data_IF_189949135631
#
_entry.id   IF_189949135631
#
_cell.length_a   1.000
_cell.length_b   1.000
_cell.length_c   1.000
_cell.angle_alpha   90.00
_cell.angle_beta   90.00
_cell.angle_gamma   90.00
#
_symmetry.space_group_name_H-M   'P 1'
#
loop_
_entity.id
_entity.type
_entity.pdbx_description
1 polymer ?
#
# COMPACT_ATOMS: atom_id res chain seq x y z
N UNK A 1 -8.88 -9.72 -4.78
CA UNK A 1 -8.12 -10.01 -3.31
C UNK A 1 -7.06 -11.25 -3.29
N UNK A 2 -7.65 -11.96 -3.62
CA UNK A 2 -6.66 -13.35 -4.34
C UNK A 2 -4.78 -12.88 -4.78
N UNK A 3 -5.20 -12.04 -5.65
CA UNK A 3 -3.97 -11.50 -6.48
C UNK A 3 -3.25 -10.52 -5.58
N UNK A 4 -4.14 -10.43 -4.87
CA UNK A 4 -3.66 -8.89 -3.80
C UNK A 4 -2.63 -9.81 -2.83
N UNK A 5 -3.14 -10.95 -2.41
CA UNK A 5 -3.05 -11.26 -1.24
C UNK A 5 -1.18 -12.03 -1.95
N UNK A 6 -1.07 -12.74 -2.75
CA UNK A 6 -0.13 -13.35 -3.42
C UNK A 6 0.91 -12.25 -3.52
N UNK A 7 0.72 -10.71 -3.91
CA UNK A 7 1.56 -10.14 -4.17
C UNK A 7 2.24 -9.57 -2.95
N UNK A 8 1.62 -9.68 -1.76
CA UNK A 8 2.10 -9.10 -0.76
C UNK A 8 2.65 -10.45 0.34
N UNK A 9 2.73 -11.61 -0.54
CA UNK A 9 3.54 -12.80 -0.09
C UNK A 9 5.15 -12.99 -0.78
N UNK A 10 4.82 -12.18 -1.88
CA UNK A 10 6.09 -12.26 -3.25
C UNK A 10 6.78 -11.18 -2.61
N UNK A 11 8.31 -11.74 -2.30
CA UNK A 11 9.46 -11.18 -1.96
C UNK A 11 9.84 -9.72 -2.64
N UNK A 12 9.47 -10.53 -4.96
CA UNK A 12 9.62 -9.70 -5.51
C UNK A 12 8.79 -7.95 -5.14
N UNK A 13 7.44 -7.49 -4.67
CA UNK A 13 6.79 -6.94 -4.31
C UNK A 13 7.28 -6.27 -3.43
N UNK A 14 7.00 -4.39 -3.41
CA UNK A 14 6.97 -3.41 -2.21
C UNK A 14 5.64 -3.43 -1.58
N UNK A 15 5.24 -3.77 -0.87
CA UNK A 15 3.63 -3.35 -0.11
C UNK A 15 4.11 -1.95 0.31
N UNK A 16 2.85 -1.18 -0.09
CA UNK A 16 2.64 0.54 0.47
C UNK A 16 1.45 0.40 0.97
N UNK A 17 1.78 1.12 2.23
CA UNK A 17 0.36 1.69 2.96
C UNK A 17 0.17 2.96 2.34
N UNK A 18 -0.92 3.46 2.03
CA UNK A 18 -1.13 5.03 1.65
C UNK A 18 -2.05 5.79 2.22
N UNK A 19 -2.10 5.14 3.31
CA UNK A 19 -3.02 5.87 4.87
C UNK A 19 -2.41 6.79 5.55
N UNK A 20 -2.77 7.36 6.02
CA UNK A 20 -1.99 7.89 7.59
C UNK A 20 -1.34 7.33 8.26
N UNK A 21 -0.35 7.89 9.13
CA UNK A 21 0.16 6.95 9.93
C UNK A 21 -0.42 6.22 11.26
N UNK A 22 -1.12 7.21 11.59
CA UNK A 22 -2.58 6.73 12.62
C UNK A 22 -3.08 5.68 12.36
N UNK A 23 -3.57 5.52 10.77
CA UNK A 23 -4.76 4.59 10.59
C UNK A 23 -3.35 3.40 10.08
N UNK A 24 -2.34 3.47 10.01
CA UNK A 24 -1.39 2.08 9.89
C UNK A 24 -1.23 1.56 10.98
N UNK A 25 -0.88 2.70 11.75
CA UNK A 25 -0.64 1.71 13.59
C UNK A 25 -1.93 0.83 14.18
N UNK A 26 -2.92 1.56 13.75
CA UNK A 26 -3.84 0.90 14.14
C UNK A 26 -4.24 -0.39 13.48
N UNK A 27 -3.95 -1.07 12.47
CA UNK A 27 -3.91 -2.02 12.02
C UNK A 27 -3.70 -1.74 10.52
N UNK A 28 -2.71 -3.14 9.79
CA UNK A 28 -2.37 -3.02 8.29
C UNK A 28 -1.94 -4.01 7.92
N UNK A 29 -1.81 -4.31 6.70
CA UNK A 29 -1.76 -6.01 6.39
C UNK A 29 -0.46 -6.29 6.51
N UNK A 30 -0.16 -7.10 6.91
CA UNK A 30 1.44 -7.83 7.55
C UNK A 30 2.16 -7.95 5.82
N UNK A 31 3.76 -7.60 6.58
CA UNK A 31 4.79 -7.38 5.52
C UNK A 31 4.15 -6.43 4.62
N UNK A 32 3.60 -4.84 4.76
CA UNK A 32 3.66 -4.01 4.54
C UNK A 32 5.15 -3.28 4.49
N UNK A 33 5.60 -2.77 3.85
CA UNK A 33 7.11 -2.06 4.14
C UNK A 33 7.74 -1.02 3.99
N UNK A 34 6.11 0.09 3.61
CA UNK A 34 6.32 1.27 4.02
C UNK A 34 5.10 1.94 4.60
N UNK A 35 4.28 2.99 4.88
CA UNK A 35 3.73 3.86 4.82
C UNK A 35 4.04 5.04 4.83
N UNK A 36 2.98 5.35 3.53
CA UNK A 36 3.32 7.13 2.65
C UNK A 36 1.98 7.45 2.33
N UNK A 37 1.65 8.56 3.77
CA UNK A 37 0.24 9.51 3.46
C UNK A 37 0.27 9.24 1.98
N UNK A 38 -0.55 9.37 1.47
CA UNK A 38 -0.94 10.11 -0.22
C UNK A 38 -1.55 11.41 -0.05
N UNK A 39 -1.91 11.90 1.18
CA UNK A 39 -2.58 13.09 1.68
C UNK A 39 -1.61 14.27 1.66
N UNK A 40 -0.39 13.89 1.93
CA UNK A 40 0.68 14.86 1.98
C UNK A 40 1.11 15.04 0.62
N UNK A 41 1.69 16.41 1.35
CA UNK A 41 2.08 16.87 -0.42
C UNK A 41 3.15 16.60 -1.14
N UNK A 42 4.20 16.00 -0.27
CA UNK A 42 5.31 15.45 0.12
C UNK A 42 5.47 13.74 -0.85
N UNK A 43 4.23 13.49 -0.57
CA UNK A 43 3.70 11.99 -1.51
C UNK A 43 5.02 11.83 -2.11
N UNK A 44 4.66 12.07 -3.06
CA UNK A 44 5.45 11.68 -4.64
C UNK A 44 6.88 12.00 -4.46
N UNK A 45 7.51 13.10 -3.82
CA UNK A 45 8.94 13.38 -3.56
C UNK A 45 9.50 11.47 -2.86
N UNK A 46 8.76 11.65 -1.28
CA UNK A 46 9.06 10.47 -0.62
C UNK A 46 8.55 8.98 -0.95
N UNK A 47 7.96 9.12 -2.19
CA UNK A 47 8.01 7.68 -2.52
C UNK A 47 9.20 7.28 -3.42
N UNK A 48 9.72 8.59 -4.46
CA UNK A 48 10.57 8.33 -5.49
C UNK A 48 11.48 8.14 -4.65
N UNK A 49 11.66 8.58 -3.38
CA UNK A 49 13.39 8.42 -2.47
C UNK A 49 13.30 6.73 -1.95
N UNK A 50 12.10 6.46 -1.63
CA UNK A 50 12.34 4.69 -0.60
C UNK A 50 12.27 3.86 -1.79
N UNK A 51 11.32 3.79 -2.83
CA UNK A 51 10.52 2.67 -3.43
C UNK A 51 11.43 2.54 -4.36
N UNK A 52 12.01 1.38 -5.58
CA UNK A 52 12.70 1.16 -5.99
C UNK A 52 12.04 0.89 -7.45
N UNK A 53 12.25 1.37 -8.78
CA UNK A 53 11.53 1.50 -9.51
C UNK A 53 11.57 -0.07 -10.61
N UNK A 54 12.42 -0.91 -9.68
CA UNK A 54 12.50 -2.14 -11.04
C UNK A 54 11.93 -2.87 -10.47
N UNK A 55 10.83 -2.52 -8.97
CA UNK A 55 10.22 -3.61 -8.25
C UNK A 55 8.48 -3.54 -8.41
N UNK A 56 8.48 -3.83 -8.56
CA UNK A 56 6.23 -3.43 -8.85
C UNK A 56 6.28 -3.50 -7.30
N UNK A 57 4.97 -2.55 -7.98
CA UNK A 57 4.58 -2.37 -5.81
C UNK A 57 3.03 -2.90 -6.05
N UNK A 58 2.69 -3.18 -4.46
CA UNK A 58 1.24 -3.49 -4.08
C UNK A 58 0.65 -2.30 -3.08
N UNK A 59 -0.06 -1.75 -3.36
CA UNK A 59 -0.21 -0.49 -2.44
C UNK A 59 -2.49 -0.66 -2.18
N UNK A 60 -2.01 -0.26 -0.77
CA UNK A 60 -3.66 -0.19 -0.52
C UNK A 60 -4.06 1.42 0.25
N UNK A 61 -5.38 1.38 0.09
CA UNK A 61 -5.60 2.73 1.09
C UNK A 61 -6.88 1.99 1.78
N UNK A 62 -7.76 2.59 2.99
CA UNK A 62 -8.66 2.22 3.30
C UNK A 62 -9.69 1.61 2.41
N UNK A 63 -10.62 2.14 1.97
CA UNK A 63 -11.65 1.51 0.86
C UNK A 63 -11.36 1.59 -0.56
N UNK A 64 -10.39 2.14 -0.99
CA UNK A 64 -9.94 2.29 -2.49
C UNK A 64 -10.18 3.46 -3.32
N UNK A 65 -10.54 4.51 -2.33
CA UNK A 65 -10.44 5.75 -3.13
C UNK A 65 -9.24 6.71 -2.91
N UNK A 66 -8.23 6.82 -1.92
CA UNK A 66 -6.84 7.10 -1.84
C UNK A 66 -5.90 6.30 -3.10
N UNK A 67 -6.29 5.14 -3.13
CA UNK A 67 -5.22 3.77 -3.52
C UNK A 67 -4.91 4.35 -5.04
N UNK A 68 -6.31 4.64 -5.14
CA UNK A 68 -6.33 5.12 -7.16
C UNK A 68 -5.91 5.69 -7.72
N UNK A 69 -5.80 6.94 -7.28
CA UNK A 69 -4.82 8.33 -6.86
C UNK A 69 -3.45 8.24 -6.81
N UNK A 70 -3.28 7.33 -5.65
CA UNK A 70 -1.81 6.73 -5.06
C UNK A 70 -0.96 6.50 -6.28
N UNK A 71 -2.27 5.23 -7.22
CA UNK A 71 -1.62 4.51 -7.73
C UNK A 71 -1.08 4.90 -9.43
N UNK A 72 -2.08 6.23 -9.53
CA UNK A 72 -1.69 6.68 -10.55
C UNK A 72 -0.67 7.82 -10.50
N UNK A 73 -0.45 8.02 -9.13
CA UNK A 73 0.77 8.91 -10.08
C UNK A 73 2.18 8.09 -9.78
N UNK A 74 2.39 7.09 -9.01
CA UNK A 74 3.45 5.91 -9.47
C UNK A 74 3.57 5.70 -10.20
N UNK A 75 2.39 5.22 -11.34
CA UNK A 75 2.43 4.84 -12.60
C UNK A 75 3.06 5.92 -13.38
N UNK A 76 2.62 7.19 -13.03
CA UNK A 76 3.12 8.17 -14.00
C UNK A 76 4.65 8.41 -13.86
N UNK A 77 5.10 7.72 -12.76
CA UNK A 77 6.48 7.91 -12.62
C UNK A 77 7.29 6.58 -12.84
N UNK A 78 6.77 5.75 -13.85
CA UNK A 78 7.54 4.84 -14.22
C UNK A 78 7.54 3.50 -13.06
N UNK A 79 6.84 3.43 -11.97
CA UNK A 79 6.41 1.89 -11.48
C UNK A 79 5.40 1.40 -11.94
N UNK A 80 5.36 -0.14 -11.48
CA UNK A 80 4.56 -1.22 -12.09
C UNK A 80 3.77 -1.50 -10.49
N UNK A 81 2.32 -0.93 -11.21
CA UNK A 81 1.70 -0.89 -9.48
C UNK A 81 0.52 -2.11 -9.67
N UNK A 82 -0.07 -2.59 -8.69
CA UNK A 82 -0.92 -3.34 -7.88
C UNK A 82 -1.84 -3.00 -6.86
N UNK A 83 -2.66 -2.60 -7.18
CA UNK A 83 -3.84 -1.71 -6.32
C UNK A 83 -5.05 -2.30 -6.02
N UNK A 84 -5.11 -2.64 -4.29
CA UNK A 84 -6.09 -3.02 -4.04
C UNK A 84 -7.55 -2.36 -3.60
N UNK A 85 -8.05 -2.35 -4.65
CA UNK A 85 -9.57 -2.07 -4.97
C UNK A 85 -10.05 -1.66 -4.13
N UNK A 86 -10.50 -2.93 -3.13
CA UNK A 86 -11.59 -2.78 -1.79
C UNK A 86 -10.73 -2.39 -0.73
N UNK A 87 -9.70 -2.24 -0.55
CA UNK A 87 -8.48 -1.63 0.27
C UNK A 87 -8.72 -2.45 1.64
N UNK A 88 -7.96 -1.91 2.76
CA UNK A 88 -7.85 -2.43 4.05
C UNK A 88 -8.98 -3.48 4.66
N UNK A 89 -10.03 -2.62 4.41
CA UNK A 89 -11.80 -2.97 4.68
C UNK A 89 -11.86 -4.34 4.22
N UNK A 90 -11.59 -4.23 2.85
CA UNK A 90 -11.50 -5.57 1.98
C UNK A 90 -10.72 -7.08 2.26
N UNK A 91 -9.37 -6.33 3.08
CA UNK A 91 -8.99 -7.27 3.54
C UNK A 91 -9.56 -8.20 4.69
N UNK A 92 -9.37 -7.02 5.55
CA UNK A 92 -10.20 -7.75 6.64
C UNK A 92 -11.31 -8.74 6.48
N UNK A 93 -12.35 -8.09 5.58
CA UNK A 93 -13.67 -9.05 5.35
C UNK A 93 -13.23 -10.01 4.88
N UNK A 94 -12.53 -10.08 4.06
CA UNK A 94 -12.04 -11.50 3.60
C UNK A 94 -11.32 -12.32 4.79
N UNK A 95 -11.14 -12.06 5.80
CA UNK A 95 -10.37 -12.95 6.85
C UNK A 95 -8.89 -13.01 7.16
N UNK A 96 -8.61 -11.91 6.08
CA UNK A 96 -6.86 -12.48 6.50
C UNK A 96 -6.42 -11.65 7.11
N UNK A 97 -4.80 -11.99 7.85
CA UNK A 97 -4.45 -11.44 8.84
C UNK A 97 -4.27 -10.06 8.87
N UNK A 98 -4.14 -9.19 10.39
CA UNK A 98 -3.73 -8.11 10.63
C UNK A 98 -2.62 -7.66 11.20
N UNK A 99 -1.58 -6.61 11.14
CA UNK A 99 -0.80 -6.78 12.05
C UNK A 99 -1.14 -4.80 12.62
N UNK A 100 -0.60 -5.07 13.77
CA UNK A 100 -0.78 -3.55 14.67
C UNK A 100 0.21 -3.08 15.37
N UNK A 101 0.44 -2.33 15.52
CA UNK A 101 2.09 -1.93 15.94
C UNK A 101 1.89 -1.64 17.41
N UNK A 102 3.29 -2.13 18.38
CA UNK A 102 2.97 -2.31 19.23
C UNK A 102 3.79 -1.12 20.07
N UNK A 103 3.06 -0.40 21.41
CA UNK A 103 4.23 0.71 22.18
C UNK A 103 4.83 -0.34 23.12
#
# INVERSE_FOLDING_TARGET
MAEFAKAVADTSYVVLDVRTPAEHAEGHIPGTHFNIDVLEDNYTENALKVIPKDKPVALYCRSGNRSKNAARILADNGYQVLELGTGFRGWVAAGNKVETEKQ
#
